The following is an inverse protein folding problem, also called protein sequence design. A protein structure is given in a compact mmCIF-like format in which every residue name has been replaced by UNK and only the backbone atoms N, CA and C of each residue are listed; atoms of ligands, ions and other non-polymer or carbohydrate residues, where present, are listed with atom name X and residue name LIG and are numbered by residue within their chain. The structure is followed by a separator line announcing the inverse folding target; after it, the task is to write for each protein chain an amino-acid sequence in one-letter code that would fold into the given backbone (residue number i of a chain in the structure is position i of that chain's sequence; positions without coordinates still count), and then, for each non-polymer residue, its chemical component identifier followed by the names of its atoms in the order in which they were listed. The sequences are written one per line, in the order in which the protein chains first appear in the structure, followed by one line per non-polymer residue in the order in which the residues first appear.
data_IF_269232640195
#
_entry.id   IF_269232640195
#
_cell.length_a   1.000
_cell.length_b   1.000
_cell.length_c   1.000
_cell.angle_alpha   90.00
_cell.angle_beta   90.00
_cell.angle_gamma   90.00
#
_symmetry.space_group_name_H-M   'P 1'
#
loop_
_entity.id
_entity.type
_entity.pdbx_description
1 polymer ?
#
# COMPACT_ATOMS: atom_id res chain seq x y z
N UNK A 1 49.09 -7.52 25.53
CA UNK A 1 47.75 -6.63 25.12
C UNK A 1 46.93 -7.32 25.07
N UNK A 2 45.92 -7.45 25.47
CA UNK A 2 44.50 -8.59 24.44
C UNK A 2 44.07 -8.30 22.99
N UNK A 3 44.20 -8.78 22.47
CA UNK A 3 43.68 -8.75 20.94
C UNK A 3 42.17 -7.51 20.70
N UNK A 4 41.52 -7.56 21.71
CA UNK A 4 40.72 -6.78 22.08
C UNK A 4 40.83 -5.36 22.35
N UNK A 5 42.00 -5.01 23.59
CA UNK A 5 42.18 -4.21 23.73
C UNK A 5 43.04 -2.99 22.94
N UNK A 6 43.98 -4.06 22.11
CA UNK A 6 44.50 -3.45 20.58
C UNK A 6 43.45 -2.65 19.74
N UNK A 7 42.32 -3.15 19.50
CA UNK A 7 40.62 -2.83 18.65
C UNK A 7 40.29 -2.13 19.46
N UNK A 8 39.88 -1.68 21.13
CA UNK A 8 39.40 -0.81 21.25
C UNK A 8 40.50 0.67 21.26
N UNK A 9 41.48 0.58 21.56
CA UNK A 9 42.85 1.67 21.10
C UNK A 9 42.34 1.88 19.85
N UNK A 10 42.69 1.03 18.79
CA UNK A 10 42.50 1.53 17.63
C UNK A 10 41.45 2.21 16.82
N UNK A 11 39.89 1.56 17.49
CA UNK A 11 38.45 2.26 17.34
C UNK A 11 38.66 3.27 18.03
N UNK A 12 38.44 3.51 19.10
CA UNK A 12 38.92 5.07 19.69
C UNK A 12 39.74 6.12 18.80
N UNK A 13 40.70 5.71 18.54
CA UNK A 13 41.39 6.74 17.54
C UNK A 13 40.48 6.88 15.79
N UNK A 14 40.04 5.98 15.91
CA UNK A 14 39.46 5.82 14.71
C UNK A 14 38.01 6.45 14.63
N UNK A 15 37.15 7.03 15.44
CA UNK A 15 36.18 7.65 15.84
C UNK A 15 36.43 8.94 16.22
N UNK A 16 37.70 9.36 16.67
CA UNK A 16 38.43 11.03 17.09
C UNK A 16 38.33 11.39 15.23
N UNK A 17 38.80 10.96 14.70
CA UNK A 17 39.43 10.74 13.37
C UNK A 17 38.44 11.47 12.17
N UNK A 18 37.67 10.18 12.89
CA UNK A 18 36.14 10.68 11.88
C UNK A 18 35.26 12.18 12.19
N UNK A 19 35.23 12.26 13.09
CA UNK A 19 34.93 13.95 13.46
C UNK A 19 36.22 14.73 13.15
N UNK A 20 37.31 14.45 12.38
CA UNK A 20 38.02 15.48 12.08
C UNK A 20 37.57 16.81 11.13
N UNK A 21 38.24 17.58 11.36
CA UNK A 21 37.76 18.76 10.33
C UNK A 21 39.32 18.70 9.17
N UNK A 22 40.22 17.99 8.98
CA UNK A 22 41.23 17.53 7.90
C UNK A 22 40.31 16.21 7.58
N UNK A 23 39.94 16.31 5.67
CA UNK A 23 39.23 15.61 4.56
C UNK A 23 40.11 14.16 5.08
N UNK A 24 41.43 14.29 4.36
CA UNK A 24 42.91 13.13 4.68
C UNK A 24 42.05 12.46 5.49
N UNK A 25 42.33 12.87 6.62
CA UNK A 25 42.43 12.06 8.49
C UNK A 25 40.90 11.70 8.36
N UNK A 26 39.78 12.02 7.97
CA UNK A 26 38.26 11.72 7.87
C UNK A 26 38.17 10.78 7.00
N UNK A 27 38.65 11.06 5.76
CA UNK A 27 38.72 9.63 4.89
C UNK A 27 39.12 8.70 5.19
N UNK A 28 40.48 8.80 5.26
CA UNK A 28 40.93 7.12 5.71
C UNK A 28 40.39 6.65 7.08
N UNK A 29 39.84 7.29 8.04
CA UNK A 29 39.16 6.83 9.47
C UNK A 29 38.21 5.68 8.82
N UNK A 30 37.46 6.44 7.44
CA UNK A 30 36.44 5.69 7.27
C UNK A 30 37.00 4.47 6.58
N UNK A 31 37.56 4.69 5.55
CA UNK A 31 38.10 3.74 4.87
C UNK A 31 38.62 2.54 5.73
N UNK A 32 39.98 2.64 6.92
CA UNK A 32 39.87 2.04 8.38
C UNK A 32 38.58 1.29 9.09
N UNK A 33 37.71 1.93 9.06
CA UNK A 33 36.41 1.42 9.46
C UNK A 33 35.38 0.77 8.76
N UNK A 34 35.48 0.33 7.72
CA UNK A 34 34.74 -0.04 6.54
C UNK A 34 35.89 -1.43 6.02
N UNK A 35 37.05 -1.21 6.93
CA UNK A 35 38.13 -2.66 6.76
C UNK A 35 37.47 -3.46 8.30
N UNK A 36 37.42 -2.66 8.69
CA UNK A 36 37.19 -3.24 9.90
C UNK A 36 35.87 -4.09 10.24
N UNK A 37 34.60 -3.49 9.67
CA UNK A 37 33.56 -3.79 9.39
C UNK A 37 33.09 -4.85 8.56
N UNK A 38 34.23 -5.14 7.72
CA UNK A 38 34.19 -5.75 6.65
C UNK A 38 34.84 -7.25 7.19
N UNK A 39 36.12 -6.86 6.99
CA UNK A 39 37.21 -8.08 7.39
C UNK A 39 37.36 -8.70 8.01
N UNK A 40 37.05 -7.98 9.23
CA UNK A 40 37.10 -8.39 10.87
C UNK A 40 35.94 -8.19 11.40
N UNK A 41 34.79 -8.59 10.77
CA UNK A 41 33.38 -8.29 11.25
C UNK A 41 33.03 -9.22 12.82
N UNK A 42 33.93 -10.24 12.91
CA UNK A 42 33.76 -11.38 13.87
C UNK A 42 34.26 -10.87 15.02
N UNK A 43 35.87 -9.85 15.29
CA UNK A 43 36.49 -9.02 16.36
C UNK A 43 35.05 -7.95 16.82
N UNK A 44 35.20 -7.38 15.64
CA UNK A 44 34.04 -6.21 16.05
C UNK A 44 33.13 -6.57 17.08
N UNK A 45 31.94 -7.66 16.42
CA UNK A 45 31.18 -8.28 17.41
C UNK A 45 31.21 -8.50 18.52
N UNK A 46 32.31 -8.95 18.64
CA UNK A 46 33.56 -9.76 20.14
C UNK A 46 33.69 -8.73 20.50
N UNK A 47 34.02 -7.45 20.37
CA UNK A 47 34.23 -6.32 21.38
C UNK A 47 33.60 -5.55 21.80
N UNK A 48 31.97 -5.89 20.68
CA UNK A 48 30.70 -4.98 21.67
C UNK A 48 29.70 -5.97 22.33
N UNK A 49 30.24 -7.30 22.40
CA UNK A 49 29.60 -8.28 23.14
C UNK A 49 30.45 -8.28 24.55
N UNK A 50 31.66 -7.93 24.40
CA UNK A 50 32.08 -8.03 25.96
C UNK A 50 31.82 -7.48 27.20
N UNK A 51 31.33 -5.67 26.84
CA UNK A 51 30.83 -5.01 27.21
C UNK A 51 31.94 -4.47 28.45
N UNK A 52 33.24 -4.22 28.14
CA UNK A 52 34.41 -4.11 29.03
C UNK A 52 34.78 -2.81 28.54
N UNK A 53 34.32 -2.51 27.16
CA UNK A 53 34.76 -0.98 26.91
C UNK A 53 33.66 -0.12 26.67
N UNK A 54 33.97 0.99 26.89
CA UNK A 54 33.35 2.27 26.78
C UNK A 54 32.34 2.34 25.43
N UNK A 55 33.40 1.97 24.40
CA UNK A 55 32.75 2.41 23.30
C UNK A 55 31.59 1.36 22.52
N UNK A 56 30.55 1.80 22.71
CA UNK A 56 29.50 1.00 21.94
C UNK A 56 28.98 1.57 20.24
N UNK A 57 28.14 0.80 19.92
CA UNK A 57 27.41 0.76 18.44
C UNK A 57 26.98 2.22 18.08
N UNK A 58 26.13 3.10 19.35
CA UNK A 58 25.65 4.18 19.64
C UNK A 58 26.74 5.34 19.48
N UNK A 59 28.00 5.12 19.81
CA UNK A 59 29.06 5.99 19.74
C UNK A 59 29.87 5.73 17.97
N UNK A 60 29.73 4.52 17.79
CA UNK A 60 30.30 4.36 16.45
C UNK A 60 29.43 4.93 15.30
N UNK A 61 27.85 4.91 15.51
CA UNK A 61 27.16 5.42 14.38
C UNK A 61 26.87 7.15 14.89
N UNK A 62 27.29 7.36 16.12
CA UNK A 62 27.63 9.17 16.05
C UNK A 62 28.62 9.73 15.68
N UNK A 63 29.61 8.93 15.22
CA UNK A 63 31.15 9.61 14.79
C UNK A 63 30.60 9.55 13.66
N UNK A 64 30.28 8.69 12.51
CA UNK A 64 30.04 8.24 11.40
C UNK A 64 28.67 9.15 10.83
N UNK A 65 27.89 9.53 11.62
CA UNK A 65 26.79 10.33 11.28
C UNK A 65 27.80 11.75 11.36
N UNK A 66 28.35 12.18 12.59
CA UNK A 66 29.15 13.56 12.19
C UNK A 66 29.91 14.18 11.29
N UNK A 67 30.85 12.86 10.92
CA UNK A 67 31.58 12.32 9.72
C UNK A 67 30.93 12.79 8.50
N UNK A 68 29.47 12.60 8.87
CA UNK A 68 29.10 12.54 7.18
C UNK A 68 28.75 13.84 7.14
N UNK A 69 27.85 14.55 8.22
CA UNK A 69 28.08 15.96 8.04
C UNK A 69 28.73 16.93 7.63
N UNK A 70 29.68 16.46 8.73
CA UNK A 70 31.19 17.44 7.83
C UNK A 70 31.50 17.23 6.32
N UNK A 71 31.19 15.86 5.90
CA UNK A 71 31.62 15.32 4.42
C UNK A 71 30.59 16.40 3.63
N UNK A 72 29.06 16.76 3.94
CA UNK A 72 28.08 17.48 3.33
C UNK A 72 28.36 18.71 3.63
N UNK A 73 28.76 19.61 4.86
CA UNK A 73 29.54 20.99 4.59
C UNK A 73 30.19 20.95 3.42
N UNK A 74 31.23 20.24 3.41
CA UNK A 74 32.50 20.45 2.27
C UNK A 74 31.89 19.91 0.78
N UNK A 75 30.98 19.31 0.75
CA UNK A 75 30.23 19.05 -0.49
C UNK A 75 29.67 20.57 -0.79
N UNK A 76 29.22 21.06 0.02
CA UNK A 76 28.51 23.05 -0.31
C UNK A 76 29.58 23.59 -0.73
N UNK A 77 30.67 23.96 0.40
CA UNK A 77 31.89 25.14 0.45
C UNK A 77 32.45 24.68 -1.16
N UNK A 78 32.42 23.78 -1.67
CA UNK A 78 33.16 22.91 -2.40
C UNK A 78 32.52 23.27 -4.00
N UNK A 79 31.81 24.49 -3.90
CA UNK A 79 30.81 24.78 -5.13
C UNK A 79 30.41 23.98 -5.77
N UNK A 80 28.77 23.99 -5.73
CA UNK A 80 27.73 23.15 -6.72
C UNK A 80 27.96 24.03 -7.82
N UNK A 81 29.13 23.39 -8.98
CA UNK A 81 28.85 23.49 -10.49
C UNK A 81 29.28 22.20 -11.21
N UNK A 82 29.22 22.14 -11.90
CA UNK A 82 28.83 20.87 -13.00
C UNK A 82 30.48 20.94 -13.77
N UNK A 83 31.22 19.82 -13.73
CA UNK A 83 32.25 19.95 -14.84
C UNK A 83 33.82 20.34 -14.70
N UNK A 84 34.71 19.28 -14.06
CA UNK A 84 36.25 18.98 -14.13
C UNK A 84 36.94 17.84 -13.81
N UNK A 85 36.25 16.99 -13.69
CA UNK A 85 36.96 15.61 -13.22
C UNK A 85 36.17 14.01 -13.03
N UNK A 86 35.97 13.35 -14.03
CA UNK A 86 34.62 12.49 -14.63
C UNK A 86 34.45 11.20 -12.86
N UNK A 87 34.32 11.79 -11.56
CA UNK A 87 33.60 11.23 -10.81
C UNK A 87 32.36 11.90 -10.23
N UNK A 88 31.47 11.05 -10.59
CA UNK A 88 29.85 11.37 -9.58
C UNK A 88 30.19 12.26 -8.29
N UNK A 89 29.78 13.27 -7.80
CA UNK A 89 29.75 13.49 -6.51
C UNK A 89 29.16 12.44 -5.65
N UNK A 90 28.76 11.92 -6.00
CA UNK A 90 27.94 10.43 -5.20
C UNK A 90 28.81 9.16 -5.11
N UNK A 91 30.28 9.07 -6.11
CA UNK A 91 31.19 8.49 -5.25
C UNK A 91 32.25 9.21 -4.14
N UNK A 92 31.79 10.31 -4.00
CA UNK A 92 32.64 11.38 -2.89
C UNK A 92 31.82 11.19 -1.68
N UNK A 93 30.59 10.85 -1.54
CA UNK A 93 30.01 10.07 -0.01
C UNK A 93 29.87 8.76 0.03
N UNK A 94 30.15 8.07 -0.78
CA UNK A 94 30.53 6.50 -1.09
C UNK A 94 30.75 5.82 -0.01
N UNK A 95 31.70 6.27 0.76
CA UNK A 95 32.63 5.05 1.81
C UNK A 95 31.70 5.53 3.27
N UNK A 96 31.16 6.91 3.12
CA UNK A 96 30.49 7.33 4.64
C UNK A 96 29.27 6.58 4.57
N UNK A 97 28.57 6.08 3.23
CA UNK A 97 26.83 5.52 2.97
C UNK A 97 27.38 4.42 3.52
N UNK A 98 28.51 3.56 2.91
CA UNK A 98 28.83 2.34 3.39
C UNK A 98 29.09 1.99 4.39
N UNK A 99 29.60 2.69 5.31
CA UNK A 99 29.77 2.59 6.78
C UNK A 99 28.68 2.64 8.02
N UNK A 100 27.89 3.62 7.36
CA UNK A 100 26.76 4.15 8.11
C UNK A 100 25.61 2.38 8.06
N UNK A 101 25.69 2.25 6.75
CA UNK A 101 24.62 0.99 6.50
C UNK A 101 25.50 -0.24 7.36
N UNK A 102 26.57 -0.29 7.28
CA UNK A 102 27.45 -1.80 7.93
C UNK A 102 27.59 -1.71 9.11
N UNK A 103 27.60 -0.26 9.78
CA UNK A 103 27.08 -0.17 11.33
C UNK A 103 26.17 -0.69 11.95
N UNK A 104 24.76 0.20 11.30
CA UNK A 104 23.55 -0.12 11.58
C UNK A 104 23.18 -1.62 10.95
N UNK A 105 24.12 -2.45 9.93
CA UNK A 105 23.72 -3.62 10.01
C UNK A 105 24.25 -4.57 10.97
N UNK A 106 25.31 -4.50 11.60
CA UNK A 106 25.60 -5.64 12.40
C UNK A 106 25.27 -5.22 13.73
N UNK A 107 24.68 -3.42 13.80
CA UNK A 107 24.24 -3.85 15.44
C UNK A 107 22.57 -3.93 15.57
N UNK A 108 21.75 -4.11 14.07
CA UNK A 108 20.75 -4.30 14.30
C UNK A 108 19.80 -5.61 14.21
N UNK A 109 21.05 -6.79 13.44
CA UNK A 109 20.36 -8.09 13.07
C UNK A 109 21.02 -8.98 13.47
N UNK A 110 21.84 -8.81 14.92
CA UNK A 110 22.27 -9.82 15.75
C UNK A 110 21.62 -9.70 17.18
N UNK A 111 21.29 -10.90 17.82
CA UNK A 111 20.81 -11.34 19.06
C UNK A 111 19.50 -10.50 19.67
N UNK A 112 19.81 -9.05 19.25
CA UNK A 112 18.94 -7.97 20.09
C UNK A 112 19.21 -6.66 19.15
N UNK A 113 18.79 -5.88 19.06
CA UNK A 113 18.67 -4.31 18.56
C UNK A 113 19.72 -3.69 19.63
N UNK A 114 20.83 -3.09 19.14
CA UNK A 114 21.87 -2.42 20.10
C UNK A 114 21.94 -1.33 19.73
N UNK A 115 21.36 -0.45 18.72
CA UNK A 115 21.07 0.75 18.92
C UNK A 115 19.57 1.14 18.85
N UNK A 116 19.21 1.62 19.78
CA UNK A 116 17.12 2.09 20.21
C UNK A 116 17.09 2.77 19.15
N UNK A 117 16.07 2.46 18.64
CA UNK A 117 15.32 2.99 17.70
C UNK A 117 14.99 4.43 17.41
N UNK A 118 14.86 4.97 18.60
CA UNK A 118 14.68 6.78 18.90
C UNK A 118 15.77 7.24 18.05
N UNK A 119 16.92 6.81 18.27
CA UNK A 119 18.57 7.22 17.37
C UNK A 119 18.51 6.93 16.29
N UNK A 120 17.84 6.18 15.77
CA UNK A 120 17.80 5.97 14.28
C UNK A 120 16.96 6.45 13.68
N UNK A 121 15.53 6.46 14.53
CA UNK A 121 14.13 7.64 13.53
C UNK A 121 15.07 8.81 13.96
N UNK A 122 15.30 9.79 14.87
CA UNK A 122 15.44 11.02 14.78
C UNK A 122 16.89 11.34 13.89
N UNK A 123 17.97 10.58 13.72
CA UNK A 123 18.75 10.33 13.08
C UNK A 123 18.28 10.77 11.88
N UNK A 124 17.75 9.94 11.13
CA UNK A 124 17.08 9.64 9.66
C UNK A 124 15.80 11.09 9.64
N UNK A 125 15.08 11.26 10.59
CA UNK A 125 14.32 12.79 10.36
C UNK A 125 15.42 13.85 10.20
N UNK A 126 16.03 14.29 10.84
CA UNK A 126 17.06 15.35 10.89
C UNK A 126 17.61 14.94 9.53
N UNK A 127 18.58 14.30 8.98
CA UNK A 127 18.58 14.02 7.32
C UNK A 127 17.85 14.26 6.52
N UNK A 128 16.62 13.86 6.45
CA UNK A 128 15.58 13.76 5.77
C UNK A 128 15.10 15.27 5.89
N UNK A 129 15.10 15.56 7.30
CA UNK A 129 14.48 16.84 7.38
C UNK A 129 15.85 18.32 6.41
N UNK A 130 16.92 18.40 6.71
CA UNK A 130 18.00 18.90 5.87
C UNK A 130 17.88 18.81 4.04
N UNK A 131 17.90 20.08 3.29
CA UNK A 131 17.70 19.58 2.52
C UNK A 131 19.31 19.33 1.47
N UNK A 132 20.50 19.73 2.60
CA UNK A 132 21.71 19.42 2.10
C UNK A 132 22.16 18.49 2.31
N UNK A 133 21.88 17.49 3.34
CA UNK A 133 22.11 16.47 3.86
C UNK A 133 20.98 15.04 2.79
N UNK A 134 19.82 15.54 2.65
CA UNK A 134 18.96 14.59 2.12
C UNK A 134 19.59 14.51 0.40
N UNK A 135 20.69 15.75 0.05
CA UNK A 135 20.77 15.36 -1.55
C UNK A 135 21.75 14.23 -1.47
N UNK A 136 22.56 13.69 -0.63
CA UNK A 136 23.27 12.93 -1.06
C UNK A 136 23.47 11.88 -0.11
N UNK A 137 23.00 11.96 1.35
CA UNK A 137 22.35 10.96 2.37
C UNK A 137 21.34 10.67 2.51
N UNK A 138 20.07 10.65 1.85
CA UNK A 138 18.80 10.69 1.79
C UNK A 138 17.94 9.15 1.60
N UNK A 139 18.98 8.58 0.17
CA UNK A 139 18.72 7.20 0.03
C UNK A 139 19.25 6.30 1.45
N UNK A 140 20.14 6.58 1.60
CA UNK A 140 21.25 5.92 3.02
C UNK A 140 19.61 6.02 3.95
N UNK A 141 19.20 7.01 4.45
CA UNK A 141 18.83 6.82 5.86
C UNK A 141 17.00 6.85 5.45
N UNK A 142 16.36 6.91 4.01
CA UNK A 142 15.54 6.20 3.82
C UNK A 142 15.51 4.40 4.02
N UNK A 143 16.63 3.68 3.47
CA UNK A 143 17.25 2.73 3.72
C UNK A 143 17.46 2.19 5.11
N UNK A 144 17.56 3.06 6.06
CA UNK A 144 18.10 2.86 6.98
C UNK A 144 16.74 2.76 7.75
N UNK A 145 15.44 3.61 7.92
CA UNK A 145 14.11 3.08 8.42
C UNK A 145 13.87 2.02 8.08
N UNK A 146 14.02 1.82 6.54
CA UNK A 146 13.11 0.91 5.82
C UNK A 146 13.55 -0.55 6.58
N UNK A 147 14.63 -0.85 6.71
CA UNK A 147 15.13 -1.88 6.38
C UNK A 147 15.25 -2.20 8.06
N UNK A 148 15.95 -1.34 8.96
CA UNK A 148 16.26 -1.56 10.25
C UNK A 148 14.84 -0.85 11.85
N UNK A 149 14.61 -0.17 11.06
CA UNK A 149 13.30 0.57 11.64
C UNK A 149 11.93 -0.49 11.51
N UNK A 150 11.33 0.04 10.39
CA UNK A 150 10.33 -0.12 9.61
C UNK A 150 9.63 -2.15 9.74
N UNK A 151 11.14 -2.47 9.10
CA UNK A 151 11.05 -4.00 9.21
C UNK A 151 11.77 -4.47 9.92
N UNK A 152 11.94 -4.45 10.77
CA UNK A 152 12.70 -4.83 11.97
C UNK A 152 11.60 -5.95 12.78
N UNK A 153 12.84 -7.12 12.84
CA UNK A 153 12.19 -8.45 13.78
C UNK A 153 12.18 -8.18 14.65
N UNK A 154 12.48 -7.03 16.00
CA UNK A 154 12.81 -6.59 16.97
C UNK A 154 10.93 -5.98 17.61
N UNK A 155 10.90 -5.65 18.64
CA UNK A 155 9.43 -4.95 18.95
C UNK A 155 9.28 -3.97 18.48
N UNK A 156 8.03 -3.75 17.78
CA UNK A 156 8.18 -1.89 17.77
C UNK A 156 7.17 -1.41 18.34
N UNK A 157 6.80 -1.81 19.92
CA UNK A 157 6.18 -1.06 20.74
C UNK A 157 6.60 -0.09 21.21
N UNK A 158 7.66 -0.20 21.35
CA UNK A 158 8.84 1.02 22.14
C UNK A 158 8.97 2.22 20.98
N UNK A 159 8.27 1.87 19.89
CA UNK A 159 8.64 3.36 18.66
C UNK A 159 7.13 4.19 19.16
N UNK A 160 7.53 5.59 19.55
CA UNK A 160 6.17 6.28 20.11
C UNK A 160 5.90 6.89 19.30
N UNK A 161 3.99 7.66 19.44
CA UNK A 161 3.09 7.67 18.54
C UNK A 161 3.50 9.45 18.05
N UNK A 162 4.40 9.85 18.16
CA UNK A 162 4.63 10.99 17.87
C UNK A 162 6.47 10.67 16.71
N UNK A 163 6.83 9.51 17.04
CA UNK A 163 7.65 9.31 16.34
C UNK A 163 7.23 8.34 14.95
N UNK A 164 5.93 7.44 14.99
CA UNK A 164 5.47 6.75 13.99
C UNK A 164 4.65 8.60 13.04
N UNK A 165 4.02 9.62 13.31
CA UNK A 165 3.53 10.55 13.28
C UNK A 165 4.81 11.10 11.93
N UNK A 166 5.82 10.81 12.94
CA UNK A 166 6.71 12.31 12.37
C UNK A 166 7.65 11.65 11.25
N UNK A 167 8.02 10.35 11.37
CA UNK A 167 7.90 9.32 9.49
C UNK A 167 7.14 9.22 8.39
N UNK A 168 5.90 9.26 9.10
CA UNK A 168 4.52 9.18 8.26
C UNK A 168 4.71 10.95 7.45
N UNK A 169 5.02 11.71 8.02
CA UNK A 169 4.66 13.40 7.68
C UNK A 169 5.91 13.20 7.21
N UNK A 170 7.27 12.82 7.02
CA UNK A 170 8.63 13.13 6.81
C UNK A 170 8.36 12.18 4.86
N UNK A 171 8.12 11.22 5.37
CA UNK A 171 7.64 10.58 3.99
C UNK A 171 6.93 11.17 3.11
N UNK A 172 4.97 11.97 3.31
CA UNK A 172 5.04 12.49 2.15
C UNK A 172 5.54 14.21 1.84
N UNK A 173 6.30 14.29 2.45
CA UNK A 173 6.95 15.51 2.30
C UNK A 173 8.75 14.95 1.47
N UNK A 174 9.16 13.82 1.29
CA UNK A 174 9.80 13.54 0.56
C UNK A 174 9.06 13.24 -0.43
N UNK A 175 8.06 12.66 -0.83
CA UNK A 175 7.63 12.11 -1.97
C UNK A 175 7.41 13.46 -3.16
N UNK A 176 7.13 14.71 -2.53
CA UNK A 176 7.20 16.02 -3.42
C UNK A 176 8.64 16.66 -3.38
N UNK A 177 9.84 16.00 -2.87
CA UNK A 177 11.07 16.70 -3.06
C UNK A 177 11.54 16.24 -4.01
N UNK A 178 11.60 15.15 -4.96
CA UNK A 178 12.52 15.00 -5.87
C UNK A 178 13.65 14.09 -6.04
N UNK A 179 14.14 14.80 -4.76
CA UNK A 179 15.85 13.78 -4.12
C UNK A 179 15.93 12.32 -4.16
N UNK A 180 14.79 11.91 -3.41
CA UNK A 180 14.99 10.45 -3.09
C UNK A 180 13.81 9.78 -4.37
N UNK A 181 14.24 8.64 -5.06
CA UNK A 181 13.12 8.05 -6.28
C UNK A 181 11.84 7.90 -5.18
N UNK A 182 11.00 8.44 -6.34
CA UNK A 182 9.36 8.21 -6.01
C UNK A 182 8.60 6.83 -5.01
N UNK A 183 9.50 5.73 -6.12
CA UNK A 183 9.48 4.28 -5.23
C UNK A 183 10.17 4.16 -4.33
N UNK A 184 11.38 4.33 -3.88
CA UNK A 184 11.66 4.51 -2.65
C UNK A 184 11.35 4.98 -1.57
N UNK A 185 10.65 6.31 -1.76
CA UNK A 185 9.73 6.72 -0.42
C UNK A 185 8.36 6.26 -0.14
N UNK A 186 8.12 5.79 -1.82
CA UNK A 186 6.27 5.14 -1.32
C UNK A 186 6.58 3.93 -0.84
N UNK A 187 7.64 3.13 -1.08
CA UNK A 187 7.76 1.65 -0.50
C UNK A 187 7.93 1.60 1.32
N UNK A 188 8.35 2.88 1.57
CA UNK A 188 8.91 3.23 2.49
C UNK A 188 7.32 4.00 3.40
N UNK A 189 6.63 4.42 2.71
CA UNK A 189 5.16 5.04 3.51
C UNK A 189 4.12 4.10 3.55
N UNK A 190 4.61 2.91 2.38
CA UNK A 190 4.11 1.97 2.58
C UNK A 190 4.07 1.04 3.66
N UNK A 191 5.17 0.70 4.37
CA UNK A 191 5.94 -0.39 5.41
C UNK A 191 5.34 0.58 6.58
N UNK A 192 5.47 2.06 6.39
CA UNK A 192 5.22 2.87 7.60
C UNK A 192 3.89 2.79 8.31
N UNK A 193 3.23 2.68 7.41
CA UNK A 193 1.32 2.79 7.28
C UNK A 193 1.49 1.75 8.14
N UNK A 194 1.08 0.65 7.04
CA UNK A 194 0.95 -0.90 7.84
C UNK A 194 1.65 -1.13 8.97
N UNK A 195 2.72 -1.10 9.49
CA UNK A 195 3.72 -0.87 10.66
C UNK A 195 3.21 -0.16 11.77
N UNK A 196 2.95 0.82 11.63
CA UNK A 196 2.09 1.95 12.48
C UNK A 196 0.57 2.02 12.73
N UNK A 197 -0.29 1.24 11.97
CA UNK A 197 -1.55 0.17 12.26
C UNK A 197 -1.51 -0.86 12.99
N UNK A 198 -0.37 -1.97 12.78
CA UNK A 198 -0.16 -3.02 13.67
C UNK A 198 0.67 -2.59 15.16
N UNK A 199 1.01 -1.78 15.03
CA UNK A 199 1.89 -1.86 16.82
C UNK A 199 1.50 -0.12 17.63
N UNK A 200 0.55 0.95 16.52
CA UNK A 200 0.15 2.32 17.66
C UNK A 200 -0.86 2.64 16.94
N UNK A 201 -1.81 3.13 17.64
CA UNK A 201 -3.17 3.84 17.31
C UNK A 201 -2.99 5.05 16.64
N UNK A 202 -2.25 5.00 15.91
CA UNK A 202 -2.19 6.66 14.68
C UNK A 202 -3.04 6.46 13.58
N UNK A 203 -4.58 5.97 13.84
CA UNK A 203 -5.55 5.66 12.60
C UNK A 203 -6.18 7.04 12.48
N UNK A 204 -6.54 8.04 13.31
CA UNK A 204 -7.01 9.35 13.70
C UNK A 204 -6.00 10.24 12.99
N UNK A 205 -4.55 9.95 12.86
CA UNK A 205 -4.39 11.34 12.44
C UNK A 205 -4.07 10.83 10.96
N UNK A 206 -4.31 10.02 10.45
CA UNK A 206 -4.27 9.78 8.43
C UNK A 206 -5.15 10.55 7.98
N UNK A 207 -6.61 11.03 8.40
CA UNK A 207 -7.38 12.22 7.93
C UNK A 207 -6.43 12.86 7.46
N UNK A 208 -5.73 13.61 8.06
CA UNK A 208 -4.58 14.58 7.62
C UNK A 208 -4.09 14.03 6.22
N UNK A 209 -3.81 13.38 6.14
CA UNK A 209 -2.59 12.15 5.01
C UNK A 209 -3.31 12.16 3.72
N UNK A 210 -4.73 12.18 3.95
CA UNK A 210 -5.78 11.75 2.73
C UNK A 210 -5.88 12.86 1.74
N UNK A 211 -5.27 13.73 1.73
CA UNK A 211 -5.21 15.47 1.05
C UNK A 211 -4.14 14.92 0.19
N UNK A 212 -3.10 14.70 0.67
CA UNK A 212 -1.80 14.63 0.29
C UNK A 212 -2.18 12.89 -0.60
N UNK A 213 -2.30 12.22 -0.33
CA UNK A 213 -2.44 11.10 -1.15
C UNK A 213 -3.27 10.93 -2.06
N UNK A 214 -4.43 11.73 -2.21
CA UNK A 214 -5.48 12.04 -3.41
C UNK A 214 -3.92 12.92 -4.51
N UNK A 215 -3.57 13.46 -4.02
CA UNK A 215 -2.54 14.38 -5.03
C UNK A 215 -1.22 13.11 -5.36
N UNK A 216 -0.62 12.65 -4.54
CA UNK A 216 0.18 11.98 -5.03
C UNK A 216 -0.51 10.52 -6.09
N UNK A 217 -1.49 9.71 -5.64
CA UNK A 217 -2.30 8.85 -7.02
C UNK A 217 -2.37 10.05 -7.64
N UNK A 218 -2.70 11.13 -7.94
CA UNK A 218 -3.68 11.90 -8.90
C UNK A 218 -2.26 12.16 -9.78
N UNK A 219 -1.22 12.80 -9.50
CA UNK A 219 -0.04 13.02 -9.92
C UNK A 219 1.12 11.98 -10.57
N UNK A 220 0.90 10.70 -10.21
CA UNK A 220 1.49 9.28 -10.24
C UNK A 220 1.23 8.94 -11.56
N UNK A 221 2.53 8.33 -12.35
CA UNK A 221 2.61 8.18 -13.82
C UNK A 221 1.50 6.55 -13.58
N UNK A 222 0.96 5.89 -14.59
CA UNK A 222 0.71 4.52 -14.33
C UNK A 222 1.66 3.25 -13.75
N UNK A 223 1.89 2.48 -12.74
CA UNK A 223 2.72 1.31 -13.15
C UNK A 223 3.24 1.26 -11.55
N UNK A 224 3.77 0.90 -11.17
CA UNK A 224 4.89 0.37 -9.58
C UNK A 224 4.62 1.10 -8.24
N UNK A 225 4.73 2.70 -8.58
CA UNK A 225 4.65 3.75 -7.46
C UNK A 225 2.87 4.03 -7.82
N UNK A 226 2.17 4.01 -8.50
CA UNK A 226 0.86 4.18 -8.48
C UNK A 226 -0.27 2.92 -7.93
N UNK A 227 0.85 1.73 -8.07
CA UNK A 227 0.04 0.45 -7.53
C UNK A 227 0.28 0.45 -5.96
N UNK A 228 1.30 0.63 -5.67
CA UNK A 228 2.26 0.72 -4.06
C UNK A 228 0.78 1.93 -3.49
N UNK A 229 0.78 3.09 -4.33
CA UNK A 229 -0.01 3.91 -3.57
C UNK A 229 -1.52 3.17 -3.37
N UNK A 230 -1.97 2.84 -4.31
CA UNK A 230 -3.48 2.11 -4.17
C UNK A 230 -3.42 1.55 -2.67
N UNK A 231 -2.38 0.40 -2.37
CA UNK A 231 -2.43 -0.57 -1.42
C UNK A 231 -2.23 0.15 0.11
N UNK A 232 -1.32 1.36 -0.63
CA UNK A 232 -1.43 2.79 1.46
C UNK A 232 -2.75 3.13 1.04
N UNK A 233 -3.45 3.28 -0.28
CA UNK A 233 -4.62 4.03 0.50
C UNK A 233 -5.95 2.84 0.55
N UNK A 234 -5.53 1.67 0.16
CA UNK A 234 -6.59 0.94 1.01
C UNK A 234 -6.58 0.54 2.65
N UNK A 235 -5.09 0.83 3.04
CA UNK A 235 -4.59 0.64 4.42
C UNK A 235 -5.70 1.96 5.15
N UNK A 236 -5.03 2.67 4.52
CA UNK A 236 -6.35 3.73 5.10
C UNK A 236 -7.68 3.96 5.24
N UNK A 237 -7.90 4.02 3.93
CA UNK A 237 -9.44 3.52 4.37
C UNK A 237 -9.86 2.65 5.12
N UNK A 238 -8.87 1.21 5.21
CA UNK A 238 -10.02 0.44 6.15
C UNK A 238 -9.33 1.23 7.60
N UNK A 239 -8.94 1.80 7.67
CA UNK A 239 -8.39 2.14 9.34
C UNK A 239 -9.03 3.13 10.04
N UNK A 240 -9.68 3.90 9.23
CA UNK A 240 -10.42 5.25 8.75
C UNK A 240 -12.28 4.85 8.93
N UNK A 241 -12.46 4.12 7.77
CA UNK A 241 -13.92 3.43 7.42
C UNK A 241 -14.83 3.55 8.31
N UNK A 242 -15.04 3.39 9.55
CA UNK A 242 -15.95 3.41 10.87
C UNK A 242 -16.19 4.88 11.30
N UNK A 243 -14.81 5.60 11.45
CA UNK A 243 -14.61 6.37 12.34
C UNK A 243 -15.05 8.14 11.73
N UNK A 244 -14.24 7.81 10.83
CA UNK A 244 -14.28 9.26 9.62
C UNK A 244 -14.99 8.95 8.28
N UNK A 245 -16.57 8.50 8.07
CA UNK A 245 -17.18 7.98 6.81
C UNK A 245 -16.80 9.05 5.87
N UNK A 246 -17.30 10.40 6.53
CA UNK A 246 -17.70 11.52 5.51
C UNK A 246 -16.05 11.73 4.37
N UNK A 247 -14.71 12.26 5.35
CA UNK A 247 -13.57 12.06 4.44
C UNK A 247 -13.14 10.87 3.71
N UNK A 248 -13.47 9.35 4.78
CA UNK A 248 -13.24 8.40 3.47
C UNK A 248 -14.08 8.71 2.16
N UNK A 249 -15.72 9.21 2.27
CA UNK A 249 -16.41 9.03 1.12
C UNK A 249 -15.81 10.27 -0.16
N UNK A 250 -15.83 11.47 0.67
CA UNK A 250 -14.60 12.36 -0.20
C UNK A 250 -13.30 12.35 -0.68
N UNK A 251 -12.78 11.06 -0.05
CA UNK A 251 -11.20 10.86 -0.71
C UNK A 251 -11.61 9.83 -1.79
N UNK A 252 -12.66 8.71 -1.43
CA UNK A 252 -12.79 7.71 -2.70
C UNK A 252 -13.11 8.32 -3.78
N UNK A 253 -14.23 9.14 -3.52
CA UNK A 253 -14.15 10.22 -4.88
C UNK A 253 -13.36 10.76 -5.98
N UNK A 254 -13.13 11.66 -5.39
CA UNK A 254 -11.53 12.13 -5.48
C UNK A 254 -9.97 10.81 -6.46
N UNK A 255 -10.02 9.74 -6.06
CA UNK A 255 -9.25 8.87 -6.27
C UNK A 255 -9.94 7.83 -7.62
N UNK A 256 -11.38 7.69 -7.41
CA UNK A 256 -11.92 6.85 -7.86
C UNK A 256 -11.35 6.56 -9.51
N UNK A 257 -11.58 7.91 -10.45
CA UNK A 257 -11.20 7.83 -11.67
C UNK A 257 -10.00 7.46 -12.05
N UNK A 258 -8.86 8.14 -11.32
CA UNK A 258 -7.34 7.68 -11.25
C UNK A 258 -7.25 6.41 -10.95
N UNK A 259 -8.04 5.79 -10.05
CA UNK A 259 -7.64 4.37 -9.02
C UNK A 259 -8.00 3.19 -10.63
N UNK A 260 -9.36 4.06 -11.01
CA UNK A 260 -9.86 2.63 -12.47
C UNK A 260 -9.19 2.94 -13.44
N UNK A 261 -8.77 4.17 -13.89
CA UNK A 261 -7.29 4.08 -14.77
C UNK A 261 -6.27 3.21 -14.97
N UNK A 262 -5.82 3.11 -13.78
CA UNK A 262 -4.81 2.45 -13.15
C UNK A 262 -5.19 0.59 -13.57
N UNK A 263 -6.22 0.34 -13.27
CA UNK A 263 -6.61 -0.98 -13.38
C UNK A 263 -6.43 -2.23 -14.91
N UNK A 264 -5.47 -2.95 -14.99
CA UNK A 264 -4.90 -4.15 -15.29
C UNK A 264 -5.34 -5.21 -15.11
N UNK A 265 -6.26 -6.18 -16.70
CA UNK A 265 -6.37 -7.49 -16.13
C UNK A 265 -5.78 -8.19 -15.92
N UNK A 266 -4.74 -7.72 -16.83
CA UNK A 266 -2.86 -8.86 -16.70
C UNK A 266 -2.01 -8.16 -15.45
N UNK A 267 -2.48 -7.63 -14.69
CA UNK A 267 -1.85 -7.02 -13.38
C UNK A 267 -1.67 -8.96 -12.39
N UNK A 268 -0.66 -8.85 -11.25
CA UNK A 268 -0.12 -9.52 -10.88
C UNK A 268 -1.94 -9.31 -9.70
N UNK A 269 -2.02 -10.65 -9.12
CA UNK A 269 -2.95 -10.75 -8.16
C UNK A 269 -2.76 -10.00 -6.98
N UNK A 270 -1.60 -9.21 -6.38
CA UNK A 270 -1.79 -8.33 -4.95
C UNK A 270 -2.22 -7.19 -5.92
N UNK A 271 -1.66 -6.64 -6.52
CA UNK A 271 -2.09 -5.28 -7.28
C UNK A 271 -4.15 -5.57 -7.56
N UNK A 272 -4.27 -6.69 -8.02
CA UNK A 272 -5.61 -6.91 -8.46
C UNK A 272 -6.35 -6.90 -6.99
N UNK A 273 -6.03 -7.59 -6.17
CA UNK A 273 -6.76 -7.40 -4.52
C UNK A 273 -6.57 -6.19 -3.90
N UNK A 274 -5.36 -5.56 -4.05
CA UNK A 274 -5.27 -4.20 -3.34
C UNK A 274 -6.70 -3.06 -3.98
N UNK A 275 -6.62 -3.46 -5.84
CA UNK A 275 -8.06 -2.26 -6.42
C UNK A 275 -8.88 -2.89 -5.44
N UNK A 276 -9.53 -4.01 -5.62
CA UNK A 276 -11.35 -4.79 -5.57
C UNK A 276 -10.97 -4.68 -4.07
N UNK A 277 -10.30 -4.90 -2.95
CA UNK A 277 -10.56 -4.37 -1.79
C UNK A 277 -10.92 -3.37 -1.78
N UNK A 278 -9.76 -2.03 -2.15
CA UNK A 278 -10.31 -0.84 -2.08
C UNK A 278 -11.64 -0.11 -2.23
N UNK A 279 -11.84 -0.19 -3.56
CA UNK A 279 -13.36 -0.35 -4.38
C UNK A 279 -14.38 -1.05 -3.66
N UNK A 280 -14.09 -2.07 -3.22
CA UNK A 280 -15.14 -2.51 -2.20
C UNK A 280 -15.34 -1.70 -0.79
N UNK A 281 -14.50 -1.39 0.02
CA UNK A 281 -14.93 -1.04 1.02
C UNK A 281 -15.18 0.33 0.46
N UNK A 282 -14.73 1.41 -0.54
CA UNK A 282 -15.54 2.72 -0.91
C UNK A 282 -16.76 2.35 -1.34
N UNK A 283 -17.43 1.50 -1.90
CA UNK A 283 -18.84 0.92 -1.86
C UNK A 283 -19.28 0.75 -0.70
N UNK A 284 -19.05 0.12 0.12
CA UNK A 284 -19.52 -0.11 1.64
C UNK A 284 -19.59 0.88 2.38
N UNK A 285 -18.81 1.61 2.69
CA UNK A 285 -18.75 2.93 3.10
C UNK A 285 -19.75 3.91 2.64
N UNK A 286 -19.62 4.47 0.97
CA UNK A 286 -20.85 4.73 0.48
C UNK A 286 -22.17 4.48 0.87
N UNK A 287 -22.81 3.46 0.33
CA UNK A 287 -23.52 2.59 0.69
C UNK A 287 -23.51 1.32 1.77
N UNK A 288 -23.60 1.67 2.83
CA UNK A 288 -23.53 0.20 4.00
C UNK A 288 -25.21 -0.48 4.00
N UNK A 289 -24.67 -1.21 4.55
CA UNK A 289 -25.73 -2.15 4.58
C UNK A 289 -27.14 -1.99 5.31
N UNK A 290 -28.59 -1.83 4.80
CA UNK A 290 -29.68 -2.00 6.06
C UNK A 290 -29.75 -3.18 6.23
N UNK A 291 -28.93 -2.63 7.99
CA UNK A 291 -29.64 -3.42 9.19
C UNK A 291 -30.87 -3.99 8.79
N UNK A 292 -31.42 -5.11 8.76
CA UNK A 292 -32.80 -5.85 9.23
C UNK A 292 -33.28 -5.37 10.14
N UNK A 293 -34.18 -4.89 10.24
CA UNK A 293 -34.93 -4.90 11.16
C UNK A 293 -35.21 -2.87 11.08
N UNK A 294 -34.53 -2.04 10.32
CA UNK A 294 -34.61 -0.55 11.02
C UNK A 294 -36.21 -0.23 9.53
N UNK A 295 -36.96 0.13 9.66
CA UNK A 295 -38.27 0.04 8.81
C UNK A 295 -38.39 1.81 9.19
N UNK A 296 -37.33 2.41 9.70
CA UNK A 296 -36.59 4.27 9.14
C UNK A 296 -36.45 4.04 7.64
N UNK A 297 -37.31 3.97 6.74
CA UNK A 297 -36.29 4.43 5.38
C UNK A 297 -35.50 5.44 5.37
N UNK A 298 -34.79 6.13 5.95
CA UNK A 298 -33.57 6.61 6.22
C UNK A 298 -32.16 5.84 5.07
N UNK A 299 -32.41 6.70 3.83
CA UNK A 299 -30.84 6.12 2.82
C UNK A 299 -29.75 6.84 3.92
N UNK A 300 -28.90 6.12 4.77
CA UNK A 300 -27.78 5.97 5.02
C UNK A 300 -26.90 6.42 4.51
N UNK A 301 -27.09 6.56 2.89
CA UNK A 301 -26.23 6.13 1.83
C UNK A 301 -25.77 7.96 2.15
N UNK A 302 -24.16 7.95 1.21
CA UNK A 302 -23.89 9.26 1.12
C UNK A 302 -22.77 9.05 0.40
N UNK A 303 -22.39 10.31 -0.68
CA UNK A 303 -21.43 10.92 -1.31
C UNK A 303 -21.39 12.38 -1.05
N UNK A 304 -20.32 13.07 -1.42
CA UNK A 304 -19.81 14.36 -1.48
C UNK A 304 -20.39 15.07 -2.46
N UNK A 305 -20.32 14.16 -3.50
CA UNK A 305 -20.35 14.64 -4.74
C UNK A 305 -21.75 13.27 -5.41
N UNK A 306 -22.27 13.12 -5.73
CA UNK A 306 -23.46 12.07 -5.72
C UNK A 306 -23.16 11.76 -7.65
N UNK A 307 -23.20 12.83 -8.62
CA UNK A 307 -23.03 12.98 -9.63
C UNK A 307 -21.50 12.12 -9.86
N UNK A 308 -20.62 12.49 -9.50
CA UNK A 308 -19.44 11.96 -9.90
C UNK A 308 -19.39 10.85 -8.98
N UNK A 309 -19.61 10.60 -7.82
CA UNK A 309 -19.96 8.95 -7.46
C UNK A 309 -20.90 7.83 -8.63
N UNK A 310 -21.73 8.29 -9.31
CA UNK A 310 -22.81 7.80 -10.21
C UNK A 310 -22.18 6.95 -11.41
N UNK A 311 -21.11 8.21 -11.95
CA UNK A 311 -20.37 8.00 -12.93
C UNK A 311 -19.10 6.99 -12.40
N UNK A 312 -18.64 6.90 -11.36
CA UNK A 312 -17.27 6.11 -10.74
C UNK A 312 -18.01 4.57 -10.95
N UNK A 313 -19.23 4.75 -10.62
CA UNK A 313 -20.10 3.64 -9.85
C UNK A 313 -20.04 2.66 -11.23
N UNK A 314 -20.70 3.13 -12.41
CA UNK A 314 -20.41 3.34 -13.74
C UNK A 314 -19.17 2.35 -14.12
N UNK A 315 -17.90 2.80 -14.08
CA UNK A 315 -16.84 3.03 -14.11
C UNK A 315 -16.43 1.64 -13.60
N UNK A 316 -16.79 1.47 -12.71
CA UNK A 316 -16.31 0.21 -11.70
C UNK A 316 -17.49 -1.41 -12.44
N UNK A 317 -18.76 -1.10 -12.54
CA UNK A 317 -19.20 -1.86 -13.34
C UNK A 317 -18.29 -2.32 -14.82
N UNK A 318 -17.66 -1.75 -15.71
CA UNK A 318 -16.65 -2.11 -16.68
C UNK A 318 -15.68 -2.49 -16.31
N UNK A 319 -15.26 -2.30 -15.29
CA UNK A 319 -13.77 -3.63 -14.73
C UNK A 319 -14.93 -4.45 -14.34
N UNK A 320 -15.56 -4.67 -13.81
CA UNK A 320 -16.20 -5.85 -13.12
C UNK A 320 -16.77 -7.01 -14.40
N UNK A 321 -17.01 -6.19 -15.54
CA UNK A 321 -17.18 -6.70 -16.64
C UNK A 321 -16.33 -7.29 -17.54
N UNK A 322 -15.38 -6.66 -17.47
CA UNK A 322 -13.93 -6.99 -17.89
C UNK A 322 -13.51 -8.02 -17.09
N UNK A 323 -13.07 -8.18 -15.82
CA UNK A 323 -12.61 -9.02 -15.55
C UNK A 323 -12.95 -10.56 -15.17
N UNK A 324 -14.21 -10.03 -15.31
CA UNK A 324 -15.01 -11.72 -16.05
C UNK A 324 -14.79 -12.01 -17.29
N UNK A 325 -14.65 -11.39 -18.09
CA UNK A 325 -14.55 -11.68 -19.57
C UNK A 325 -13.04 -11.98 -19.30
N UNK A 326 -12.36 -11.73 -18.94
CA UNK A 326 -10.58 -11.99 -18.68
C UNK A 326 -10.64 -13.14 -17.91
N UNK A 327 -11.58 -13.59 -16.86
CA UNK A 327 -11.21 -14.68 -15.93
C UNK A 327 -11.88 -16.27 -16.92
N UNK A 328 -13.32 -15.73 -18.31
CA UNK A 328 -13.45 -16.84 -18.81
C UNK A 328 -12.45 -17.14 -20.26
N UNK A 329 -11.76 -15.89 -20.29
CA UNK A 329 -10.78 -16.65 -21.33
C UNK A 329 -9.86 -17.03 -20.79
N UNK A 330 -9.47 -16.82 -19.84
CA UNK A 330 -8.09 -17.87 -18.83
C UNK A 330 -8.53 -19.09 -18.91
N UNK A 331 -9.84 -19.62 -18.37
CA UNK A 331 -10.42 -20.78 -17.87
C UNK A 331 -10.71 -21.66 -18.94
N UNK A 332 -10.70 -21.05 -20.18
CA UNK A 332 -10.58 -21.61 -21.64
C UNK A 332 -9.50 -22.38 -21.91
N UNK A 333 -8.04 -21.74 -21.95
CA UNK A 333 -6.72 -21.57 -21.85
C UNK A 333 -6.32 -23.20 -20.95
N UNK A 334 -6.56 -23.20 -19.52
CA UNK A 334 -6.43 -24.10 -18.99
C UNK A 334 -6.75 -25.35 -19.26
N UNK A 335 -5.52 -26.41 -19.37
CA UNK A 335 -5.35 -27.28 -19.57
C UNK A 335 -5.96 -28.40 -18.51
N UNK A 336 -6.31 -29.22 -18.55
CA UNK A 336 -6.93 -30.16 -17.83
C UNK A 336 -7.99 -29.42 -17.00
N UNK A 337 -8.88 -28.77 -17.22
CA UNK A 337 -10.45 -28.36 -16.53
C UNK A 337 -10.42 -28.18 -15.26
N UNK A 338 -8.98 -27.19 -14.46
CA UNK A 338 -8.69 -26.82 -13.55
C UNK A 338 -10.09 -25.45 -13.40
N UNK A 339 -10.39 -25.29 -12.15
CA UNK A 339 -10.94 -24.17 -11.90
C UNK A 339 -10.19 -22.90 -11.49
N UNK A 340 -10.25 -21.93 -12.03
CA UNK A 340 -9.26 -20.82 -11.98
C UNK A 340 -10.34 -19.81 -10.82
N UNK A 341 -9.80 -19.33 -9.24
CA UNK A 341 -10.21 -19.27 -8.52
C UNK A 341 -10.25 -17.37 -9.06
N UNK A 342 -11.23 -16.56 -8.30
CA UNK A 342 -11.58 -15.24 -8.71
C UNK A 342 -10.04 -14.61 -7.19
N UNK A 343 -9.80 -13.60 -7.92
CA UNK A 343 -8.47 -12.98 -7.11
C UNK A 343 -9.53 -12.18 -5.94
N UNK A 344 -8.69 -12.11 -4.63
CA UNK A 344 -9.65 -11.88 -3.21
C UNK A 344 -10.05 -10.54 -3.23
N UNK A 345 -11.06 -10.59 -2.65
CA UNK A 345 -12.03 -8.93 -2.82
C UNK A 345 -12.93 -9.13 -3.86
N UNK A 346 -12.51 -9.71 -5.44
CA UNK A 346 -13.18 -9.37 -6.34
C UNK A 346 -14.73 -9.58 -6.23
N UNK A 347 -15.25 -10.90 -5.47
CA UNK A 347 -16.56 -11.65 -5.59
C UNK A 347 -17.56 -10.38 -4.88
N UNK A 348 -17.05 -10.26 -3.26
CA UNK A 348 -17.49 -9.20 -2.65
C UNK A 348 -17.98 -7.68 -2.99
N UNK A 349 -16.68 -7.19 -3.71
CA UNK A 349 -16.96 -6.27 -4.58
C UNK A 349 -18.02 -5.77 -5.85
N UNK A 350 -17.97 -7.09 -6.42
CA UNK A 350 -18.78 -7.23 -7.71
C UNK A 350 -20.04 -7.44 -7.20
N UNK A 351 -20.78 -7.96 -6.23
CA UNK A 351 -21.96 -8.22 -5.68
C UNK A 351 -22.33 -6.81 -4.96
N UNK A 352 -21.63 -6.16 -3.98
CA UNK A 352 -21.85 -5.05 -3.54
C UNK A 352 -22.05 -4.08 -4.09
N UNK A 353 -20.90 -4.07 -5.83
CA UNK A 353 -21.30 -2.81 -6.53
C UNK A 353 -22.63 -3.21 -7.63
N UNK A 354 -22.85 -4.59 -7.94
CA UNK A 354 -24.10 -4.90 -8.70
C UNK A 354 -25.64 -4.67 -7.54
N UNK A 355 -25.71 -4.64 -6.54
CA UNK A 355 -26.50 -4.57 -5.53
C UNK A 355 -26.90 -3.36 -5.69
N UNK A 356 -25.99 -2.21 -5.50
CA UNK A 356 -25.90 -0.73 -5.33
C UNK A 356 -26.77 0.00 -7.06
N UNK A 357 -25.58 -0.87 -8.22
CA UNK A 357 -26.23 -0.46 -9.56
C UNK A 357 -27.81 -0.86 -9.22
N UNK A 358 -27.98 -1.87 -9.11
CA UNK A 358 -29.68 -2.12 -9.47
C UNK A 358 -30.65 -2.01 -8.46
N UNK A 359 -30.70 -1.99 -7.32
CA UNK A 359 -31.22 -1.73 -6.69
C UNK A 359 -31.44 -0.28 -6.48
N UNK A 360 -30.74 0.50 -6.71
CA UNK A 360 -31.05 1.90 -6.56
C UNK A 360 -30.97 2.76 -7.93
N UNK A 361 -32.11 2.83 -7.98
CA UNK A 361 -32.73 3.64 -9.28
C UNK A 361 -32.03 5.01 -9.94
N UNK A 362 -31.69 5.83 -8.95
CA UNK A 362 -31.09 7.25 -9.46
C UNK A 362 -29.87 7.09 -9.84
N UNK A 363 -29.07 5.79 -9.83
CA UNK A 363 -28.04 5.66 -9.85
C UNK A 363 -27.70 5.94 -12.10
N UNK A 364 -28.85 5.33 -12.33
CA UNK A 364 -29.33 5.58 -14.28
C UNK A 364 -30.16 6.41 -13.70
N UNK A 365 -30.74 7.09 -13.62
CA UNK A 365 -31.72 8.16 -13.85
C UNK A 365 -30.98 9.43 -14.64
N UNK A 366 -30.14 9.70 -14.11
CA UNK A 366 -28.59 11.18 -14.03
C UNK A 366 -28.66 10.27 -15.83
N UNK A 367 -28.37 9.43 -16.53
CA UNK A 367 -28.10 9.23 -17.82
C UNK A 367 -29.31 9.39 -19.14
N UNK A 368 -30.58 9.18 -18.84
CA UNK A 368 -31.60 9.44 -19.55
C UNK A 368 -32.64 10.78 -19.20
N UNK A 369 -31.78 11.82 -18.56
CA UNK A 369 -31.95 13.40 -19.00
C UNK A 369 -31.80 13.49 -20.31
N UNK A 370 -30.49 13.46 -20.99
CA UNK A 370 -30.06 13.59 -22.15
C UNK A 370 -30.44 13.09 -23.25
N UNK A 371 -30.84 11.50 -23.40
CA UNK A 371 -31.27 10.54 -24.42
C UNK A 371 -32.53 10.25 -24.71
N UNK A 372 -33.44 11.11 -24.72
CA UNK A 372 -34.92 10.54 -24.37
C UNK A 372 -35.65 9.43 -25.39
N UNK A 373 -35.54 8.19 -24.31
CA UNK A 373 -36.28 7.03 -25.06
C UNK A 373 -36.71 6.27 -23.77
N UNK A 374 -38.16 6.26 -23.68
CA UNK A 374 -38.69 5.21 -22.55
C UNK A 374 -38.94 3.94 -22.92
N UNK A 375 -38.28 3.02 -23.72
CA UNK A 375 -38.10 1.99 -24.35
C UNK A 375 -36.92 1.56 -22.65
N UNK A 376 -35.89 1.83 -22.76
CA UNK A 376 -34.95 1.88 -22.26
C UNK A 376 -35.42 1.32 -20.49
N UNK A 377 -36.50 1.99 -19.82
CA UNK A 377 -36.78 2.19 -18.42
C UNK A 377 -37.96 0.71 -18.08
N UNK A 378 -38.42 0.15 -19.40
CA UNK A 378 -39.41 -0.72 -19.02
C UNK A 378 -38.45 -2.22 -18.98
N UNK A 379 -37.16 -2.44 -19.44
CA UNK A 379 -36.38 -3.26 -19.05
C UNK A 379 -35.47 -3.41 -17.97
N UNK A 380 -35.59 -2.16 -17.66
CA UNK A 380 -34.66 -1.67 -15.95
C UNK A 380 -36.00 -2.34 -14.88
N UNK A 381 -36.87 -2.62 -15.05
CA UNK A 381 -38.37 -2.62 -14.04
C UNK A 381 -38.06 -3.90 -13.03
N UNK A 382 -37.64 -4.96 -13.69
CA UNK A 382 -36.93 -6.02 -13.58
C UNK A 382 -34.98 -5.99 -13.05
N UNK A 383 -35.06 -5.71 -11.76
CA UNK A 383 -33.65 -5.70 -11.32
C UNK A 383 -32.97 -6.86 -11.14
N UNK A 384 -32.89 -7.68 -10.74
CA UNK A 384 -32.63 -9.55 -10.63
C UNK A 384 -32.13 -10.32 -11.79
N UNK A 385 -33.73 -9.47 -12.83
CA UNK A 385 -33.32 -10.27 -14.33
C UNK A 385 -32.47 -9.91 -15.18
N UNK A 386 -32.04 -8.34 -15.03
CA UNK A 386 -31.21 -7.94 -15.81
C UNK A 386 -29.90 -8.51 -15.63
N UNK A 387 -29.40 -9.27 -14.14
CA UNK A 387 -28.53 -9.65 -13.70
C UNK A 387 -28.17 -11.40 -14.09
N UNK A 388 -30.10 -11.65 -14.07
CA UNK A 388 -29.83 -13.56 -14.84
C UNK A 388 -29.68 -13.27 -15.88
N UNK A 389 -30.02 -12.39 -16.95
CA UNK A 389 -29.50 -12.73 -18.42
C UNK A 389 -28.09 -12.50 -18.59
N UNK A 390 -26.95 -12.05 -17.69
CA UNK A 390 -25.51 -12.22 -17.74
C UNK A 390 -25.00 -13.44 -17.63
N UNK A 391 -26.07 -14.37 -17.11
CA UNK A 391 -25.86 -16.02 -16.92
C UNK A 391 -25.57 -16.47 -18.35
N UNK A 392 -25.92 -16.20 -19.54
CA UNK A 392 -25.99 -16.24 -20.87
C UNK A 392 -26.84 -18.02 -20.84
N UNK A 393 -27.82 -18.33 -20.15
CA UNK A 393 -28.22 -19.91 -19.95
C UNK A 393 -28.76 -21.00 -20.96
N UNK A 394 -28.74 -19.93 -22.27
CA UNK A 394 -28.98 -20.55 -23.76
C UNK A 394 -27.40 -20.76 -24.21
N UNK A 395 -26.32 -20.25 -23.85
CA UNK A 395 -25.14 -20.71 -24.24
C UNK A 395 -24.81 -22.41 -23.68
N UNK A 396 -24.06 -23.12 -24.88
CA UNK A 396 -23.55 -24.14 -23.88
C UNK A 396 -22.59 -24.49 -23.10
N UNK A 397 -22.36 -23.10 -22.89
CA UNK A 397 -21.60 -22.72 -21.72
C UNK A 397 -22.22 -21.86 -21.19
N UNK A 398 -22.80 -21.49 -19.51
CA UNK A 398 -23.36 -20.42 -19.06
C UNK A 398 -22.50 -19.90 -18.44
N UNK A 399 -22.59 -18.40 -18.27
CA UNK A 399 -21.56 -17.45 -17.51
C UNK A 399 -21.87 -17.88 -15.95
N UNK A 400 -20.72 -18.64 -15.45
CA UNK A 400 -21.20 -19.02 -14.19
C UNK A 400 -20.52 -18.37 -13.42
N UNK A 401 -19.64 -17.18 -14.04
CA UNK A 401 -19.06 -16.05 -13.07
C UNK A 401 -20.12 -14.97 -12.29
N UNK A 402 -20.75 -14.96 -13.22
CA UNK A 402 -22.24 -14.17 -12.99
C UNK A 402 -23.41 -14.86 -12.07
N UNK A 403 -23.15 -15.99 -12.10
CA UNK A 403 -23.96 -16.95 -11.06
C UNK A 403 -22.96 -16.71 -9.88
N UNK A 404 -21.93 -16.66 -9.73
CA UNK A 404 -21.33 -16.90 -8.88
C UNK A 404 -21.51 -15.43 -7.94
N UNK A 405 -21.43 -14.27 -8.48
CA UNK A 405 -21.80 -12.99 -7.98
C UNK A 405 -23.24 -12.89 -7.46
N UNK A 406 -24.32 -13.43 -8.53
CA UNK A 406 -25.68 -13.62 -8.01
C UNK A 406 -25.69 -14.18 -6.79
N UNK A 407 -25.23 -15.37 -6.71
CA UNK A 407 -25.46 -15.90 -5.07
C UNK A 407 -24.58 -15.13 -3.88
N UNK A 408 -23.88 -14.55 -4.06
CA UNK A 408 -23.55 -13.63 -2.83
C UNK A 408 -24.22 -12.61 -2.68
N UNK A 409 -24.85 -12.00 -3.64
CA UNK A 409 -25.62 -10.82 -3.72
C UNK A 409 -27.13 -11.51 -2.59
N UNK A 410 -27.39 -12.58 -3.08
CA UNK A 410 -28.59 -13.21 -2.29
C UNK A 410 -28.57 -13.68 -0.93
N UNK A 411 -27.15 -14.02 -0.92
CA UNK A 411 -26.76 -14.85 0.59
C UNK A 411 -26.63 -13.64 1.23
N UNK A 412 -26.07 -12.82 0.60
CA UNK A 412 -26.12 -11.15 1.66
C UNK A 412 -27.47 -10.75 2.17
N UNK A 413 -27.82 -10.27 1.38
CA UNK A 413 -29.37 -9.93 1.09
C UNK A 413 -30.19 -10.19 0.82
N UNK A 414 -30.86 -11.45 1.42
CA UNK A 414 -32.02 -12.35 1.04
C UNK A 414 -33.53 -11.38 0.68
N UNK A 415 -33.71 -9.85 1.28
CA UNK A 415 -34.45 -8.89 1.01
C UNK A 415 -34.53 -8.90 -0.44
N UNK A 416 -33.57 -9.21 -0.98
CA UNK A 416 -33.65 -8.83 -2.71
C UNK A 416 -34.25 -8.90 -3.25
N UNK A 417 -34.96 -10.44 -3.03
CA UNK A 417 -35.75 -11.02 -3.42
C UNK A 417 -37.12 -11.18 -3.03
N UNK A 418 -37.52 -10.56 -4.24
CA UNK A 418 -39.55 -9.74 -4.30
C UNK A 418 -40.13 -11.13 -4.81
N UNK A 419 -41.73 -11.87 -4.44
CA UNK A 419 -42.21 -12.29 -4.73
C UNK A 419 -42.26 -12.73 -6.27
N UNK A 420 -42.18 -12.11 -7.14
CA UNK A 420 -42.23 -11.94 -8.21
C UNK A 420 -40.47 -12.41 -9.25
N UNK A 421 -39.75 -12.48 -8.53
CA UNK A 421 -38.15 -12.73 -8.53
C UNK A 421 -38.10 -14.65 -8.52
N UNK A 422 -39.11 -15.21 -7.67
CA UNK A 422 -38.59 -16.84 -7.26
C UNK A 422 -38.78 -17.58 -8.32
N UNK A 423 -40.18 -17.00 -9.68
CA UNK A 423 -40.50 -18.34 -10.66
C UNK A 423 -39.11 -18.07 -11.57
N UNK A 424 -38.66 -16.48 -11.92
CA UNK A 424 -37.43 -16.22 -12.78
C UNK A 424 -36.43 -17.32 -12.40
N UNK A 425 -36.09 -17.22 -10.73
CA UNK A 425 -34.76 -17.66 -10.48
C UNK A 425 -35.03 -19.32 -10.58
N UNK A 426 -35.88 -19.82 -9.88
CA UNK A 426 -36.33 -21.06 -10.16
C UNK A 426 -35.95 -21.64 -11.45
N UNK A 427 -36.21 -21.20 -12.52
CA UNK A 427 -36.17 -21.38 -13.67
C UNK A 427 -34.93 -21.22 -14.79
N UNK A 428 -34.48 -20.60 -13.98
CA UNK A 428 -32.75 -20.64 -14.43
C UNK A 428 -32.08 -21.42 -13.38
N UNK A 429 -31.99 -21.92 -12.42
CA UNK A 429 -31.60 -22.43 -11.66
C UNK A 429 -31.63 -23.76 -11.93
N UNK A 430 -33.10 -24.56 -12.74
CA UNK A 430 -33.55 -25.64 -13.15
C UNK A 430 -32.84 -26.32 -14.13
N UNK A 431 -32.43 -24.87 -14.97
CA UNK A 431 -31.61 -24.68 -16.59
C UNK A 431 -30.29 -24.86 -15.88
N UNK A 432 -30.01 -24.72 -15.10
CA UNK A 432 -28.32 -24.33 -14.86
C UNK A 432 -28.03 -26.21 -14.01
N UNK A 433 -28.99 -26.56 -13.44
CA UNK A 433 -28.88 -28.15 -12.79
C UNK A 433 -28.08 -28.66 -13.33
N UNK A 434 -28.21 -29.80 -14.74
CA UNK A 434 -27.79 -30.63 -15.38
C UNK A 434 -26.44 -29.91 -15.59
N UNK A 435 -26.05 -28.92 -15.99
CA UNK A 435 -24.42 -28.11 -16.15
C UNK A 435 -23.99 -27.78 -15.53
N UNK A 436 -23.74 -28.23 -14.16
CA UNK A 436 -23.32 -27.75 -13.14
C UNK A 436 -22.15 -29.15 -12.97
N UNK A 437 -20.68 -28.62 -13.13
CA UNK A 437 -19.25 -29.85 -13.02
C UNK A 437 -18.30 -29.17 -12.04
N UNK A 438 -17.97 -27.92 -11.50
CA UNK A 438 -17.48 -27.22 -10.69
C UNK A 438 -18.06 -27.18 -9.26
N UNK A 439 -17.12 -27.65 -8.09
CA UNK A 439 -17.52 -27.00 -6.55
C UNK A 439 -17.72 -25.95 -6.48
N UNK A 440 -17.22 -24.54 -7.21
CA UNK A 440 -17.49 -23.10 -6.97
C UNK A 440 -19.04 -23.10 -7.37
N UNK A 441 -19.27 -23.82 -8.70
CA UNK A 441 -20.73 -23.50 -9.08
C UNK A 441 -22.13 -24.30 -8.36
N UNK A 442 -21.72 -25.45 -7.75
CA UNK A 442 -22.53 -26.03 -6.97
C UNK A 442 -22.84 -25.23 -5.56
N UNK A 443 -21.64 -24.39 -4.85
CA UNK A 443 -21.77 -23.93 -4.02
C UNK A 443 -22.84 -22.54 -4.12
N UNK A 444 -22.34 -21.94 -5.13
CA UNK A 444 -23.24 -20.86 -5.66
C UNK A 444 -24.76 -20.90 -6.20
N UNK A 445 -25.03 -22.52 -6.66
CA UNK A 445 -26.52 -22.95 -6.87
C UNK A 445 -27.20 -23.06 -5.36
N UNK A 446 -26.61 -23.91 -4.25
CA UNK A 446 -27.12 -24.32 -3.47
C UNK A 446 -27.12 -22.80 -2.42
N UNK A 447 -26.36 -21.90 -3.04
CA UNK A 447 -26.67 -20.47 -1.59
C UNK A 447 -27.77 -20.10 -2.70
N UNK A 448 -27.82 -20.09 -3.79
CA UNK A 448 -29.00 -18.94 -4.33
C UNK A 448 -30.62 -19.81 -4.06
N UNK A 449 -30.43 -21.48 -3.69
CA UNK A 449 -31.58 -22.26 -3.41
C UNK A 449 -32.39 -21.97 -2.17
N UNK A 450 -30.92 -21.72 -1.36
CA UNK A 450 -31.36 -21.01 0.34
C UNK A 450 -31.91 -20.09 0.46
#
# INVERSE_FOLDING_TARGET
MSSLAVLDRDLCGILAEMRSDKVTMRQKAFERLELILTNREEDILRYMAEQKFDTNWQDVLEAAHHGAEKQNRKLIDGGSSSSAGGGSNEGKSYIYIKVIQKVVDLAMNRGQAQIKFAELIRRSLDVLGDPAMLQYFGVCYVQVLQKHVLNSKWDLTVITYDEWIAILTRCFKLYDDGRVARQTVVGCLAIAVRKSLENCSVQGHFVKFLNPLVKMITESDRGKVQNELIKVAGLCVSALAVDYRYEICSFTEKIAQRVVKAYEPKADEETKAAFFRLMHLAVVVHSPEKHFGDSSGQHLAYAADQSEWYKCLRNFYFVVGSEIKAHVSASHGSVGGREVPFVDGFIAFAARLCYVMFWNNDVWSQQDSEGGSNVKKVKRANKLQSLMDLIEVESSQPNWRWLIVLAEIVGRCPAVLCEEDYQPLLNLLSCLQPKLQLSSQLKAFHQCCS
#
